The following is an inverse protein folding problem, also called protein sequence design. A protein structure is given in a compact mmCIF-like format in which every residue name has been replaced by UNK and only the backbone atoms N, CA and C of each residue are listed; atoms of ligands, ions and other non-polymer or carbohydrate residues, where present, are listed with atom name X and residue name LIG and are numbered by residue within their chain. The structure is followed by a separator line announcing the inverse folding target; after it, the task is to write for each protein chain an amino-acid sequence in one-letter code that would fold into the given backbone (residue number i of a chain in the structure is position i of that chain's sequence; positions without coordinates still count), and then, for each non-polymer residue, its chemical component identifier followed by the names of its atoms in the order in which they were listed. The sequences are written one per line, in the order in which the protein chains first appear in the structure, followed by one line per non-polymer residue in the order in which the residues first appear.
data_IF_840820212401
#
_entry.id   IF_840820212401
#
_cell.length_a   1.000
_cell.length_b   1.000
_cell.length_c   1.000
_cell.angle_alpha   90.00
_cell.angle_beta   90.00
_cell.angle_gamma   90.00
#
_symmetry.space_group_name_H-M   'P 1'
#
loop_
_entity.id
_entity.type
_entity.pdbx_description
1 polymer ?
#
# COMPACT_ATOMS: atom_id res chain seq x y z
N UNK A 1 2.73 -33.06 7.18
CA UNK A 1 4.49 -32.49 7.74
C UNK A 1 4.96 -33.24 8.97
N UNK A 2 6.07 -33.98 9.10
CA UNK A 2 6.31 -34.62 9.98
C UNK A 2 7.44 -33.52 10.74
N UNK A 3 6.48 -33.75 12.30
CA UNK A 3 7.34 -32.98 13.26
C UNK A 3 8.11 -33.52 14.50
N UNK A 4 8.73 -33.77 14.84
CA UNK A 4 9.86 -34.61 15.99
C UNK A 4 9.89 -33.92 17.35
N UNK A 5 10.10 -34.65 18.22
CA UNK A 5 10.56 -34.21 19.45
C UNK A 5 12.08 -33.87 19.48
N UNK A 6 12.37 -32.80 20.79
CA UNK A 6 14.11 -33.27 20.78
C UNK A 6 14.74 -34.43 20.91
N UNK A 7 14.12 -35.71 21.45
CA UNK A 7 14.58 -37.15 21.18
C UNK A 7 14.79 -37.49 19.79
N UNK A 8 13.87 -36.90 19.17
CA UNK A 8 13.51 -37.35 17.56
C UNK A 8 12.12 -38.83 17.71
N UNK A 9 11.72 -38.55 18.46
CA UNK A 9 10.10 -38.95 18.30
C UNK A 9 9.17 -38.13 17.64
N UNK A 10 8.62 -38.85 16.73
CA UNK A 10 7.56 -38.59 15.62
C UNK A 10 6.48 -37.71 17.04
N UNK A 11 6.05 -36.54 17.09
CA UNK A 11 4.43 -35.89 17.28
C UNK A 11 3.60 -36.31 16.91
N UNK A 12 2.27 -36.48 17.44
CA UNK A 12 1.33 -37.17 17.70
C UNK A 12 -0.03 -35.50 17.38
N UNK A 13 0.55 -34.96 16.54
CA UNK A 13 0.17 -33.27 16.40
C UNK A 13 -1.33 -33.89 15.52
N UNK A 14 -2.01 -32.43 15.77
CA UNK A 14 -3.49 -32.54 14.95
C UNK A 14 -2.93 -31.39 13.52
N UNK A 15 -3.34 -31.83 12.34
CA UNK A 15 -2.84 -31.25 11.40
C UNK A 15 -4.03 -30.06 10.75
N UNK A 16 -4.08 -28.76 11.41
CA UNK A 16 -5.02 -27.81 11.22
C UNK A 16 -4.91 -27.00 9.71
N UNK A 17 -6.02 -26.85 8.75
CA UNK A 17 -5.83 -25.90 7.60
C UNK A 17 -6.47 -25.35 7.61
N UNK A 18 -6.04 -23.99 7.39
CA UNK A 18 -6.78 -22.61 7.33
C UNK A 18 -6.90 -21.87 5.52
N UNK A 19 -7.77 -21.44 5.16
CA UNK A 19 -7.70 -21.09 3.83
C UNK A 19 -7.89 -22.16 3.16
N UNK A 20 -7.74 -21.99 1.65
CA UNK A 20 -7.58 -20.54 1.34
C UNK A 20 -8.84 -19.33 0.97
N UNK A 21 -10.10 -19.76 1.05
CA UNK A 21 -11.10 -19.13 1.43
C UNK A 21 -11.63 -18.86 2.98
N UNK A 22 -10.76 -18.03 3.51
CA UNK A 22 -11.56 -17.82 5.00
C UNK A 22 -11.33 -16.73 5.30
N UNK A 23 -12.89 -16.64 6.45
CA UNK A 23 -12.65 -14.97 6.72
C UNK A 23 -11.49 -14.12 7.37
N UNK A 24 -10.84 -15.34 7.81
CA UNK A 24 -9.81 -14.36 9.11
C UNK A 24 -8.40 -14.17 8.19
N UNK A 25 -8.21 -14.94 7.01
CA UNK A 25 -7.09 -14.53 6.00
C UNK A 25 -7.29 -13.62 5.37
N UNK A 26 -7.96 -12.33 5.57
CA UNK A 26 -8.36 -11.53 4.90
C UNK A 26 -7.83 -11.88 3.10
N UNK A 27 -7.68 -12.53 2.63
CA UNK A 27 -7.90 -12.68 1.36
C UNK A 27 -7.42 -13.85 0.56
N UNK A 28 -7.11 -14.61 -0.52
CA UNK A 28 -6.87 -15.95 -0.56
C UNK A 28 -5.28 -16.53 -0.33
N UNK A 29 -5.51 -16.93 0.94
CA UNK A 29 -3.82 -17.34 1.38
C UNK A 29 -4.46 -18.47 2.30
N UNK A 30 -3.24 -19.47 2.72
CA UNK A 30 -3.46 -20.56 2.98
C UNK A 30 -2.12 -20.62 4.17
N UNK A 31 -2.45 -21.42 4.91
CA UNK A 31 -0.95 -21.66 6.28
C UNK A 31 -1.88 -23.15 6.71
N UNK A 32 -1.01 -24.18 6.84
CA UNK A 32 -1.11 -25.38 7.58
C UNK A 32 -0.21 -25.13 9.26
N UNK A 33 -1.23 -25.55 9.62
CA UNK A 33 -0.69 -25.76 11.38
C UNK A 33 -0.57 -26.98 11.55
N UNK A 34 0.65 -27.04 12.47
CA UNK A 34 0.62 -28.97 13.11
C UNK A 34 0.37 -28.28 14.61
N UNK A 35 -0.56 -28.87 15.31
CA UNK A 35 -1.03 -28.47 16.48
C UNK A 35 -0.70 -29.07 17.95
N UNK A 36 -0.24 -28.67 18.86
CA UNK A 36 -0.55 -29.90 19.93
C UNK A 36 -1.68 -28.97 21.10
N UNK A 37 -2.56 -29.32 21.35
CA UNK A 37 -3.86 -28.93 21.56
C UNK A 37 -4.36 -27.56 20.82
N UNK A 38 -4.21 -26.44 21.71
CA UNK A 38 -4.30 -24.77 20.91
C UNK A 38 -2.81 -24.07 20.54
N UNK A 39 -1.95 -24.94 20.70
CA UNK A 39 -0.51 -24.34 20.81
C UNK A 39 -0.51 -24.51 19.13
N UNK A 40 0.51 -24.22 18.21
CA UNK A 40 0.86 -24.00 16.80
C UNK A 40 2.36 -24.29 17.55
N UNK A 41 2.44 -25.56 16.88
CA UNK A 41 4.34 -26.00 16.96
C UNK A 41 4.98 -25.79 15.57
N UNK A 42 4.11 -25.85 14.38
CA UNK A 42 4.53 -25.29 13.39
C UNK A 42 4.13 -25.03 12.13
N UNK A 43 4.02 -24.18 11.34
CA UNK A 43 3.30 -23.73 10.10
C UNK A 43 3.93 -23.85 9.19
N UNK A 44 3.20 -23.87 8.04
CA UNK A 44 3.55 -23.60 6.51
C UNK A 44 2.48 -23.05 6.09
N UNK A 45 3.31 -21.81 5.53
CA UNK A 45 2.21 -20.89 4.29
C UNK A 45 2.52 -21.37 2.94
N UNK A 46 1.05 -21.29 2.42
CA UNK A 46 0.98 -21.67 0.83
C UNK A 46 0.24 -20.43 0.02
N UNK A 47 1.29 -19.53 -0.50
CA UNK A 47 0.77 -18.61 -1.46
C UNK A 47 0.65 -18.74 -2.70
N UNK A 48 -0.20 -17.73 -3.80
CA UNK A 48 -0.27 -18.23 -5.14
C UNK A 48 -1.62 -18.21 -5.64
N UNK A 49 -2.55 -18.08 -4.45
CA UNK A 49 -3.92 -18.19 -4.70
C UNK A 49 -4.82 -17.41 -5.00
N UNK A 50 -3.95 -15.81 -5.34
CA UNK A 50 -4.59 -14.64 -6.22
C UNK A 50 -3.08 -14.33 -7.33
N UNK A 51 -2.80 -15.11 -7.76
CA UNK A 51 -1.51 -15.21 -8.46
C UNK A 51 -2.38 -14.84 -10.20
N UNK A 52 -2.16 -13.77 -10.58
CA UNK A 52 -2.82 -13.06 -12.02
C UNK A 52 -1.67 -13.24 -13.11
N UNK A 53 -0.36 -13.62 -12.81
CA UNK A 53 0.53 -13.12 -13.95
C UNK A 53 1.10 -11.86 -14.15
N UNK A 54 0.78 -11.01 -13.30
CA UNK A 54 0.89 -9.17 -13.41
C UNK A 54 2.10 -8.98 -14.05
N UNK A 55 3.40 -9.75 -13.29
CA UNK A 55 4.36 -9.35 -14.32
C UNK A 55 4.60 -9.53 -15.96
N UNK A 56 3.81 -10.74 -16.63
CA UNK A 56 4.00 -11.20 -17.44
C UNK A 56 2.99 -10.29 -18.22
N UNK A 57 1.92 -9.78 -17.79
CA UNK A 57 0.62 -9.57 -18.50
C UNK A 57 1.23 -7.84 -18.74
N UNK A 58 1.51 -6.98 -17.99
CA UNK A 58 2.43 -6.35 -18.36
C UNK A 58 3.39 -5.64 -19.36
N UNK A 59 3.87 -6.92 -19.89
CA UNK A 59 5.03 -6.79 -20.81
C UNK A 59 4.07 -6.85 -22.15
N UNK A 60 2.62 -6.63 -22.20
CA UNK A 60 1.85 -7.11 -23.98
C UNK A 60 1.73 -5.80 -23.86
N UNK A 61 1.11 -5.08 -22.70
CA UNK A 61 0.54 -3.62 -23.03
C UNK A 61 1.76 -2.36 -23.20
N UNK A 62 1.04 -1.25 -23.63
CA UNK A 62 2.13 -0.27 -23.49
C UNK A 62 2.15 0.45 -22.02
N UNK A 63 3.00 0.95 -22.08
CA UNK A 63 3.96 1.69 -20.58
C UNK A 63 2.59 2.60 -19.89
N UNK A 64 1.57 3.00 -20.75
CA UNK A 64 0.13 3.80 -20.07
C UNK A 64 -0.38 3.13 -19.95
N UNK A 65 -0.83 1.43 -20.25
CA UNK A 65 -1.81 0.39 -20.02
C UNK A 65 -1.82 -0.32 -18.72
N UNK A 66 -0.26 -0.59 -18.31
CA UNK A 66 0.32 -1.12 -17.01
C UNK A 66 -0.40 -0.35 -15.61
N UNK A 67 -0.75 1.06 -16.01
CA UNK A 67 -1.21 1.80 -15.20
C UNK A 67 -2.32 1.37 -14.08
N UNK A 68 -3.23 0.86 -14.97
CA UNK A 68 -4.91 0.07 -14.46
C UNK A 68 -4.31 -1.57 -13.64
N UNK A 69 -3.41 -1.70 -13.86
CA UNK A 69 -3.29 -2.83 -13.46
C UNK A 69 -2.36 -2.73 -11.94
N UNK A 70 -1.69 -1.84 -11.74
CA UNK A 70 -1.11 -1.63 -10.57
C UNK A 70 -1.79 -0.89 -9.15
N UNK A 71 -3.11 -0.73 -9.89
CA UNK A 71 -4.53 -0.64 -9.16
C UNK A 71 -4.34 -1.85 -8.12
N UNK A 72 -4.26 -2.70 -8.49
CA UNK A 72 -5.03 -4.15 -8.23
C UNK A 72 -4.22 -4.74 -7.30
N UNK A 73 -2.52 -3.90 -7.10
CA UNK A 73 -1.56 -4.88 -6.02
C UNK A 73 -2.22 -4.60 -4.78
N UNK A 74 -2.17 -3.47 -4.16
CA UNK A 74 -2.82 -2.96 -2.58
C UNK A 74 -3.94 -2.19 -3.42
N UNK A 75 -5.01 -2.76 -3.03
CA UNK A 75 -6.35 -2.03 -4.04
C UNK A 75 -6.90 -1.00 -2.98
N UNK A 76 -6.26 -1.12 -1.26
CA UNK A 76 -6.71 -0.59 -0.47
C UNK A 76 -6.11 0.91 -0.55
N UNK A 77 -5.34 0.91 -1.25
CA UNK A 77 -4.21 2.30 -1.62
C UNK A 77 -3.78 2.50 -2.74
N UNK A 78 -4.93 2.31 -4.08
CA UNK A 78 -4.80 2.17 -5.53
C UNK A 78 -3.88 3.11 -5.74
N UNK A 79 -4.08 4.35 -5.77
CA UNK A 79 -3.31 5.69 -6.26
C UNK A 79 -2.13 5.04 -5.77
N UNK A 80 -1.91 5.32 -4.67
CA UNK A 80 -0.29 4.97 -4.04
C UNK A 80 0.30 4.19 -4.90
N UNK A 81 0.17 2.92 -5.79
CA UNK A 81 0.33 2.23 -6.72
C UNK A 81 0.31 2.92 -7.84
N UNK A 82 -0.28 3.64 -8.35
CA UNK A 82 -0.11 4.60 -9.64
C UNK A 82 0.77 5.23 -9.65
N UNK A 83 1.09 6.09 -8.68
CA UNK A 83 2.10 7.18 -8.39
C UNK A 83 3.27 6.54 -8.31
N UNK A 84 3.56 5.69 -7.53
CA UNK A 84 5.05 4.87 -7.46
C UNK A 84 5.39 4.35 -8.93
N UNK A 85 4.69 3.73 -9.29
CA UNK A 85 4.55 3.35 -11.05
C UNK A 85 4.92 4.43 -11.92
N UNK A 86 3.97 5.60 -12.05
CA UNK A 86 4.33 6.61 -12.91
C UNK A 86 5.41 7.47 -12.37
N UNK A 87 5.58 7.28 -10.87
CA UNK A 87 7.21 7.69 -10.58
C UNK A 87 8.87 6.93 -11.15
N UNK A 88 8.09 5.64 -11.43
CA UNK A 88 9.63 5.04 -11.42
C UNK A 88 9.68 5.20 -13.13
N UNK A 89 8.79 5.72 -14.08
CA UNK A 89 8.49 5.56 -15.34
C UNK A 89 9.38 7.12 -15.65
N UNK A 90 8.71 8.07 -15.28
CA UNK A 90 9.20 9.70 -14.83
C UNK A 90 10.46 9.80 -14.81
N UNK A 91 10.80 8.88 -14.05
CA UNK A 91 12.87 8.84 -13.40
C UNK A 91 13.43 8.35 -14.56
N UNK A 92 12.81 7.35 -15.48
CA UNK A 92 13.43 6.58 -16.49
C UNK A 92 13.67 7.81 -17.70
N UNK A 93 12.75 8.54 -17.62
CA UNK A 93 13.13 9.87 -18.87
C UNK A 93 13.19 11.36 -18.08
N UNK A 94 13.90 11.39 -16.74
CA UNK A 94 14.20 12.21 -16.28
C UNK A 94 13.61 13.61 -16.81
N UNK A 95 12.12 13.45 -16.31
CA UNK A 95 11.01 14.74 -16.45
C UNK A 95 10.85 15.11 -15.21
N UNK A 96 10.98 16.30 -14.77
CA UNK A 96 10.27 16.59 -13.60
C UNK A 96 8.80 17.34 -13.82
N UNK A 97 7.54 17.20 -12.94
CA UNK A 97 6.20 17.40 -13.08
C UNK A 97 5.92 18.65 -12.55
N UNK A 98 4.87 18.71 -13.24
CA UNK A 98 4.30 20.43 -12.42
C UNK A 98 4.50 20.55 -11.10
N UNK A 99 4.89 21.06 -10.60
CA UNK A 99 4.17 21.86 -8.95
C UNK A 99 3.23 21.72 -8.49
N UNK A 100 2.13 22.00 -8.82
CA UNK A 100 0.54 21.50 -8.66
C UNK A 100 0.61 20.04 -8.62
N UNK A 101 1.20 19.57 -10.07
CA UNK A 101 1.05 18.25 -9.39
C UNK A 101 1.42 17.21 -8.86
N UNK A 102 2.68 17.89 -8.18
CA UNK A 102 3.55 17.47 -7.09
C UNK A 102 2.48 17.26 -5.92
N UNK A 103 2.49 18.28 -5.56
CA UNK A 103 1.29 18.78 -4.29
C UNK A 103 -0.36 18.10 -4.12
N UNK A 104 -0.76 17.59 -5.49
CA UNK A 104 -1.53 16.90 -5.67
C UNK A 104 -1.74 15.28 -5.34
N UNK A 105 -0.30 14.95 -6.05
CA UNK A 105 -0.06 13.70 -5.28
C UNK A 105 0.32 13.22 -4.08
N UNK A 106 0.84 14.74 -3.50
CA UNK A 106 1.33 14.64 -1.82
C UNK A 106 -0.52 14.00 -1.42
N UNK A 107 -0.92 15.09 -2.15
CA UNK A 107 -2.58 14.98 -0.98
C UNK A 107 -3.43 13.57 -1.26
N UNK A 108 -2.97 13.10 -2.51
CA UNK A 108 -3.79 11.84 -2.62
C UNK A 108 -2.88 10.45 -1.64
N UNK A 109 -1.78 10.51 -1.82
CA UNK A 109 -1.03 9.72 -1.90
C UNK A 109 -1.38 9.64 0.18
N UNK A 110 -1.38 10.63 0.75
CA UNK A 110 -1.12 10.57 2.28
C UNK A 110 -2.92 10.50 2.78
N UNK A 111 -3.83 10.69 1.62
CA UNK A 111 -5.06 9.97 1.86
C UNK A 111 -5.20 8.41 1.77
N UNK A 112 -4.88 8.14 0.73
CA UNK A 112 -4.80 6.77 0.46
C UNK A 112 -3.96 6.05 1.49
N UNK A 113 -2.87 6.52 2.33
CA UNK A 113 -2.06 5.95 3.00
C UNK A 113 -3.40 5.93 4.60
N UNK A 114 -4.26 7.09 4.70
CA UNK A 114 -5.03 7.20 6.00
C UNK A 114 -6.70 5.94 5.37
N UNK A 115 -6.66 5.58 4.35
CA UNK A 115 -7.72 4.89 4.09
C UNK A 115 -7.43 3.65 4.54
N UNK A 116 -5.74 3.41 3.67
CA UNK A 116 -5.70 1.70 3.86
C UNK A 116 -5.35 1.37 5.34
N UNK A 117 -4.41 2.35 6.40
CA UNK A 117 -4.61 2.10 7.76
C UNK A 117 -5.77 1.84 8.12
N UNK A 118 -6.93 2.84 8.19
CA UNK A 118 -8.29 2.65 8.85
C UNK A 118 -8.65 1.39 8.10
N UNK A 119 -8.73 0.57 7.09
CA UNK A 119 -9.05 -0.98 6.70
C UNK A 119 -8.15 -1.93 7.47
N UNK A 120 -7.17 -1.77 8.11
CA UNK A 120 -6.08 -2.47 8.70
C UNK A 120 -6.59 -2.35 10.31
N UNK A 121 -6.64 -1.57 10.83
CA UNK A 121 -6.88 -0.94 12.12
C UNK A 121 -8.00 -1.45 12.52
N UNK A 122 -9.37 -1.48 11.28
CA UNK A 122 -10.98 -2.02 11.51
C UNK A 122 -10.64 -3.63 11.75
N UNK A 123 -10.30 -4.16 10.25
CA UNK A 123 -10.16 -5.62 10.21
C UNK A 123 -9.33 -6.43 11.75
N UNK A 124 -8.43 -5.39 12.09
CA UNK A 124 -8.20 -6.25 13.30
C UNK A 124 -8.65 -6.27 14.16
N UNK A 125 -9.59 -5.39 14.28
CA UNK A 125 -10.46 -5.23 15.33
C UNK A 125 -11.85 -5.97 15.58
N UNK A 126 -11.89 -6.15 14.31
CA UNK A 126 -12.99 -6.88 13.94
C UNK A 126 -12.87 -8.18 14.09
N UNK A 127 -11.68 -8.63 13.76
CA UNK A 127 -11.34 -9.91 13.88
C UNK A 127 -11.14 -10.65 15.44
N UNK A 128 -10.76 -9.50 16.76
CA UNK A 128 -10.58 -9.68 18.04
C UNK A 128 -11.95 -9.55 18.85
N UNK A 129 -13.19 -9.31 18.09
CA UNK A 129 -14.42 -9.44 17.78
C UNK A 129 -15.00 -7.90 18.33
N UNK A 130 -13.94 -6.81 18.17
CA UNK A 130 -14.71 -5.62 18.46
C UNK A 130 -15.36 -4.64 17.03
N UNK A 131 -16.38 -5.24 17.02
CA UNK A 131 -17.80 -4.65 15.65
C UNK A 131 -17.18 -2.92 15.70
N UNK A 132 -17.89 -2.12 17.18
CA UNK A 132 -17.84 -1.24 17.09
C UNK A 132 -16.47 0.08 16.84
N UNK A 133 -15.10 -0.35 16.84
CA UNK A 133 -14.23 -0.07 16.52
C UNK A 133 -13.94 0.02 15.18
N UNK A 134 -14.49 -0.86 14.17
CA UNK A 134 -14.44 -1.07 12.59
C UNK A 134 -15.37 -0.08 12.25
N UNK A 135 -16.73 0.11 12.64
CA UNK A 135 -18.11 1.55 12.66
C UNK A 135 -17.00 2.65 12.19
N UNK A 136 -16.75 2.59 13.69
CA UNK A 136 -15.92 4.05 13.55
C UNK A 136 -15.00 4.47 12.66
N UNK A 137 -13.82 3.30 11.99
CA UNK A 137 -13.11 3.57 11.40
C UNK A 137 -13.18 3.60 9.72
N UNK A 138 -14.43 3.07 9.13
CA UNK A 138 -15.16 2.94 8.43
C UNK A 138 -16.05 4.45 7.95
N UNK A 139 -16.38 5.34 8.64
CA UNK A 139 -16.94 6.58 9.05
C UNK A 139 -15.95 7.00 7.65
N UNK A 140 -14.74 7.76 8.22
CA UNK A 140 -14.03 8.46 7.14
C UNK A 140 -13.36 7.96 6.51
N UNK A 141 -13.74 6.89 6.30
CA UNK A 141 -13.03 5.87 4.97
C UNK A 141 -13.72 6.32 3.61
N UNK A 142 -15.32 6.01 4.24
CA UNK A 142 -16.44 6.28 3.27
C UNK A 142 -16.63 7.93 2.28
N UNK A 143 -16.14 8.92 3.31
CA UNK A 143 -16.07 10.45 3.53
C UNK A 143 -14.81 10.47 1.81
N UNK A 144 -13.35 9.79 2.35
CA UNK A 144 -12.53 9.52 1.50
C UNK A 144 -12.92 9.07 0.15
N UNK A 145 -13.45 8.03 0.27
CA UNK A 145 -13.98 7.49 -1.36
C UNK A 145 -15.14 8.58 -2.28
N UNK A 146 -15.87 8.65 -1.34
CA UNK A 146 -16.08 10.12 -1.76
C UNK A 146 -15.88 11.28 -3.24
N UNK A 147 -14.43 11.67 -2.50
CA UNK A 147 -13.60 12.34 -2.84
C UNK A 147 -13.13 11.87 -4.37
N UNK A 148 -12.74 10.10 -3.81
CA UNK A 148 -11.84 10.01 -5.00
C UNK A 148 -13.29 9.45 -5.85
N UNK A 149 -14.61 9.00 -5.64
CA UNK A 149 -15.71 8.88 -7.16
C UNK A 149 -15.68 10.28 -7.48
N UNK A 150 -15.81 11.26 -6.76
CA UNK A 150 -15.90 12.86 -7.73
C UNK A 150 -14.38 13.47 -7.90
N UNK A 151 -13.07 13.07 -8.17
CA UNK A 151 -12.48 12.86 -8.38
C UNK A 151 -12.07 12.43 -9.61
N UNK A 152 -12.07 10.49 -9.72
CA UNK A 152 -11.40 10.23 -10.80
C UNK A 152 -13.03 9.29 -11.69
N UNK A 153 -13.92 9.15 -11.02
CA UNK A 153 -15.33 8.95 -11.26
C UNK A 153 -15.44 6.85 -10.95
N UNK A 154 -14.48 6.67 -9.96
CA UNK A 154 -14.18 5.32 -9.13
C UNK A 154 -14.09 5.79 -7.91
N UNK A 155 -14.60 4.49 -7.25
CA UNK A 155 -14.32 4.34 -5.30
C UNK A 155 -13.07 3.79 -4.98
N UNK A 156 -12.93 2.86 -5.67
CA UNK A 156 -11.43 1.35 -5.67
C UNK A 156 -10.03 1.63 -6.52
N UNK A 157 -10.48 1.57 -7.58
CA UNK A 157 -9.46 1.18 -8.46
C UNK A 157 -9.74 2.68 -9.23
N UNK A 158 -8.79 3.60 -9.12
CA UNK A 158 -9.04 4.94 -10.01
C UNK A 158 -8.44 5.08 -10.79
N UNK A 159 -7.06 4.75 -11.37
CA UNK A 159 -5.93 5.19 -12.29
C UNK A 159 -6.10 6.82 -12.58
N UNK A 160 -5.43 7.14 -11.15
CA UNK A 160 -5.95 8.75 -11.17
C UNK A 160 -4.29 9.39 -11.78
N UNK A 161 -3.26 8.75 -11.56
CA UNK A 161 -1.98 8.91 -11.88
C UNK A 161 -1.35 8.59 -13.56
N UNK A 162 -0.98 9.37 -14.08
CA UNK A 162 -0.36 9.24 -15.80
C UNK A 162 1.06 9.77 -15.10
N UNK A 163 1.71 8.68 -16.63
CA UNK A 163 3.04 9.18 -16.65
C UNK A 163 3.61 10.83 -17.41
N UNK A 164 3.97 11.42 -16.26
CA UNK A 164 4.37 13.02 -16.53
C UNK A 164 3.11 13.74 -15.99
N UNK A 165 2.27 12.93 -15.49
CA UNK A 165 1.25 14.34 -14.60
C UNK A 165 -0.60 13.51 -14.13
N UNK A 166 -1.18 13.85 -14.52
CA UNK A 166 -2.66 13.32 -13.57
C UNK A 166 -3.79 13.32 -14.57
N UNK A 167 -4.96 11.98 -14.96
CA UNK A 167 -5.86 12.18 -15.28
C UNK A 167 -6.25 13.29 -15.37
N UNK A 168 -7.04 14.00 -14.41
CA UNK A 168 -7.51 15.16 -14.16
C UNK A 168 -7.44 16.17 -13.15
N UNK A 169 -8.14 17.34 -13.30
CA UNK A 169 -7.35 18.54 -12.00
C UNK A 169 -8.01 18.13 -10.78
N UNK A 170 -8.40 18.69 -9.57
CA UNK A 170 -8.98 18.74 -8.38
C UNK A 170 -10.19 19.61 -9.34
N UNK A 171 -11.46 19.09 -8.68
CA UNK A 171 -12.86 19.80 -9.13
C UNK A 171 -12.99 20.71 -7.96
N UNK A 172 -13.93 21.32 -8.64
CA UNK A 172 -14.51 22.58 -7.11
C UNK A 172 -15.15 22.18 -6.35
N UNK A 173 -14.50 22.89 -4.96
CA UNK A 173 -14.44 22.41 -3.46
C UNK A 173 -14.03 21.04 -3.51
N UNK A 174 -13.08 20.60 -3.54
CA UNK A 174 -12.14 19.65 -3.46
C UNK A 174 -11.43 19.98 -1.94
N UNK A 175 -10.82 21.10 -1.60
CA UNK A 175 -9.79 21.44 -0.34
C UNK A 175 -11.46 21.42 0.50
N UNK A 176 -12.30 21.48 0.31
CA UNK A 176 -13.46 21.51 1.37
C UNK A 176 -13.68 19.97 2.05
N UNK A 177 -13.83 19.45 0.55
CA UNK A 177 -14.31 18.24 0.93
C UNK A 177 -13.34 17.48 1.80
N UNK A 178 -11.89 17.39 1.15
CA UNK A 178 -10.84 17.06 1.89
C UNK A 178 -10.38 17.65 3.62
N UNK A 179 -10.74 18.60 3.53
CA UNK A 179 -10.76 19.32 5.17
C UNK A 179 -11.82 18.66 5.99
N UNK A 180 -13.40 18.62 5.33
CA UNK A 180 -14.29 18.02 6.23
C UNK A 180 -13.79 16.16 6.42
N UNK A 181 -13.26 15.70 4.96
CA UNK A 181 -12.90 14.15 5.53
C UNK A 181 -12.17 13.86 6.77
N UNK A 182 -11.06 14.99 6.45
CA UNK A 182 -9.82 15.02 7.87
C UNK A 182 -10.21 15.19 9.02
N UNK A 183 -11.35 16.39 9.57
CA UNK A 183 -12.11 16.55 10.48
C UNK A 183 -12.43 15.03 11.02
N UNK A 184 -13.40 14.35 10.26
CA UNK A 184 -14.28 12.72 10.09
C UNK A 184 -13.25 11.83 10.74
N UNK A 185 -11.80 12.07 10.40
CA UNK A 185 -10.45 11.42 10.35
C UNK A 185 -10.41 11.66 12.25
N UNK A 186 -9.68 12.79 12.25
CA UNK A 186 -9.68 13.25 13.77
C UNK A 186 -10.72 12.84 14.54
N UNK A 187 -11.58 12.95 14.62
CA UNK A 187 -12.77 12.20 15.02
C UNK A 187 -12.62 11.35 15.50
N UNK A 188 -12.72 10.25 14.30
CA UNK A 188 -12.48 8.91 14.43
C UNK A 188 -11.58 8.19 15.46
N UNK A 189 -10.49 8.64 14.72
CA UNK A 189 -9.36 8.70 16.12
C UNK A 189 -9.43 8.54 17.53
N UNK A 190 -10.01 9.99 17.70
CA UNK A 190 -10.30 9.88 19.19
C UNK A 190 -10.79 9.29 19.91
N UNK A 191 -12.16 8.55 18.77
CA UNK A 191 -12.88 7.29 19.39
C UNK A 191 -12.38 6.08 19.01
N UNK A 192 -11.63 5.69 18.20
CA UNK A 192 -10.62 4.50 18.41
C UNK A 192 -9.74 4.43 19.76
N UNK A 193 -9.22 5.43 19.69
CA UNK A 193 -8.43 5.36 21.22
C UNK A 193 -9.24 5.23 22.12
N UNK A 194 -10.31 5.70 22.29
CA UNK A 194 -11.07 5.77 23.37
C UNK A 194 -11.32 4.17 24.04
N UNK A 195 -11.61 3.51 22.88
CA UNK A 195 -12.43 2.04 22.31
C UNK A 195 -11.02 1.11 22.46
N UNK A 196 -9.64 1.54 22.57
CA UNK A 196 -8.28 0.63 22.72
C UNK A 196 -7.77 1.02 23.52
N UNK A 197 -7.28 2.18 23.96
CA UNK A 197 -5.45 1.83 24.67
C UNK A 197 -6.00 1.53 26.05
N UNK A 198 -7.64 1.19 26.63
CA UNK A 198 -7.76 0.72 27.96
C UNK A 198 -8.69 -1.03 27.66
N UNK A 199 -8.84 -1.19 26.53
CA UNK A 199 -9.25 -2.33 26.42
C UNK A 199 -8.31 -3.25 27.07
N UNK A 200 -8.79 -4.33 27.84
CA UNK A 200 -8.17 -5.18 28.53
C UNK A 200 -7.88 -6.79 27.51
N UNK A 201 -9.46 -6.41 26.65
CA UNK A 201 -9.35 -7.73 25.73
C UNK A 201 -8.36 -7.53 24.94
N UNK A 202 -8.57 -6.39 24.37
CA UNK A 202 -7.66 -5.73 23.19
C UNK A 202 -6.02 -6.23 23.65
N UNK A 203 -5.54 -5.39 24.65
CA UNK A 203 -4.07 -5.55 24.70
C UNK A 203 -3.65 -6.77 25.16
N UNK A 204 -4.37 -8.06 25.90
CA UNK A 204 -4.48 -9.31 25.97
C UNK A 204 -3.89 -10.24 24.80
N UNK A 205 -4.52 -9.84 23.80
CA UNK A 205 -4.46 -10.33 22.35
C UNK A 205 -3.64 -9.59 21.51
N UNK A 206 -3.33 -9.03 22.23
CA UNK A 206 -1.89 -7.81 21.07
C UNK A 206 -0.63 -7.60 21.47
N UNK A 207 -0.20 -7.39 22.96
CA UNK A 207 0.48 -7.15 23.52
C UNK A 207 1.73 -8.20 23.68
N UNK A 208 2.83 -8.21 23.01
CA UNK A 208 3.77 -9.45 23.16
C UNK A 208 3.34 -10.52 21.79
N UNK A 209 2.54 -10.37 21.39
CA UNK A 209 1.95 -11.36 20.37
C UNK A 209 2.88 -11.01 19.09
N UNK A 210 2.79 -12.27 18.35
CA UNK A 210 3.85 -12.01 16.88
C UNK A 210 5.15 -11.14 17.04
N UNK A 211 5.76 -10.91 18.18
CA UNK A 211 6.94 -10.08 18.69
C UNK A 211 8.23 -10.46 17.70
N UNK A 212 8.80 -9.69 16.68
CA UNK A 212 9.83 -9.52 16.10
C UNK A 212 10.95 -8.63 16.47
N UNK A 213 12.03 -9.14 16.49
CA UNK A 213 13.11 -8.38 16.97
C UNK A 213 13.37 -7.32 15.52
N UNK A 214 14.17 -6.04 15.93
CA UNK A 214 14.75 -5.36 14.58
C UNK A 214 15.61 -6.07 14.05
N UNK A 215 16.56 -6.58 14.29
CA UNK A 215 17.71 -7.67 12.97
C UNK A 215 16.92 -8.35 12.17
N UNK A 216 15.88 -9.52 13.11
CA UNK A 216 14.99 -10.33 12.70
C UNK A 216 14.17 -9.92 10.99
N UNK A 217 13.22 -8.47 11.54
CA UNK A 217 12.77 -7.73 10.50
C UNK A 217 13.84 -6.99 9.63
N UNK A 218 14.95 -6.80 9.48
CA UNK A 218 15.63 -6.60 8.74
C UNK A 218 16.15 -7.80 8.04
N UNK A 219 16.43 -8.66 8.51
CA UNK A 219 16.48 -9.78 7.55
C UNK A 219 15.64 -10.42 6.61
N UNK A 220 14.49 -10.47 7.23
CA UNK A 220 13.57 -10.85 6.33
C UNK A 220 13.18 -9.73 5.16
N UNK A 221 13.52 -8.37 4.95
CA UNK A 221 14.12 -7.70 4.28
C UNK A 221 12.35 -6.46 4.51
N UNK A 222 12.03 -6.90 5.64
CA UNK A 222 10.69 -5.91 5.92
C UNK A 222 11.11 -4.01 5.90
N UNK A 223 9.92 -3.55 5.60
CA UNK A 223 9.86 -1.99 5.31
C UNK A 223 8.59 -1.29 5.77
N UNK A 224 8.44 -0.38 5.43
CA UNK A 224 6.97 0.45 6.65
C UNK A 224 6.66 0.45 8.00
N UNK A 225 5.23 0.44 7.90
CA UNK A 225 4.77 -0.08 9.82
C UNK A 225 4.86 -0.36 10.46
N UNK A 226 5.43 -1.87 9.60
CA UNK A 226 5.69 -3.68 10.60
C UNK A 226 7.29 -3.54 11.18
N UNK A 227 8.12 -2.08 9.96
CA UNK A 227 9.24 -2.51 10.71
C UNK A 227 9.59 -1.22 11.56
N UNK A 228 9.07 0.05 11.61
CA UNK A 228 9.24 1.01 12.66
C UNK A 228 8.46 0.77 13.70
N UNK A 229 7.60 -0.37 13.46
CA UNK A 229 6.73 -1.36 14.85
C UNK A 229 7.97 -2.01 16.03
N UNK A 230 9.08 -2.46 15.20
CA UNK A 230 10.46 -3.37 15.72
C UNK A 230 11.19 -2.53 15.91
N UNK A 231 11.27 -0.79 16.00
CA UNK A 231 12.06 -0.10 16.27
C UNK A 231 13.27 0.76 15.45
N UNK A 232 13.26 0.29 14.50
CA UNK A 232 13.70 1.19 13.19
C UNK A 232 12.73 2.28 12.60
N UNK A 233 14.12 3.11 12.69
CA UNK A 233 13.08 4.36 11.91
C UNK A 233 13.56 4.91 10.14
N UNK A 234 12.94 3.92 9.54
CA UNK A 234 13.45 3.96 8.06
C UNK A 234 11.84 4.59 7.64
N UNK A 235 11.60 5.30 6.53
CA UNK A 235 10.66 5.70 5.98
C UNK A 235 11.76 5.86 4.46
N UNK A 236 10.99 6.11 3.54
CA UNK A 236 11.63 6.27 2.45
C UNK A 236 10.90 7.75 1.47
N UNK A 237 10.11 8.62 2.53
CA UNK A 237 9.57 9.85 2.35
C UNK A 237 10.58 10.79 2.82
N UNK A 238 11.37 10.05 4.13
CA UNK A 238 13.06 10.58 4.82
C UNK A 238 13.77 10.50 4.03
N UNK A 239 14.65 9.14 4.00
CA UNK A 239 15.38 8.79 3.69
C UNK A 239 16.08 9.24 2.21
N UNK A 240 15.00 9.04 1.55
CA UNK A 240 14.99 9.03 -0.18
C UNK A 240 13.83 9.93 -0.83
N UNK A 241 13.95 11.18 -0.39
CA UNK A 241 12.60 12.59 -0.50
C UNK A 241 12.23 12.25 -1.61
N UNK A 242 10.63 12.53 -2.18
CA UNK A 242 10.03 12.75 -3.06
C UNK A 242 9.34 13.69 -3.09
N UNK A 243 8.42 14.81 -4.47
CA UNK A 243 7.33 15.39 -4.41
C UNK A 243 7.45 16.30 -2.90
N UNK A 244 8.97 16.66 -2.96
CA UNK A 244 8.97 17.43 -1.23
C UNK A 244 8.59 16.92 0.30
N UNK A 245 8.67 16.37 0.08
CA UNK A 245 8.12 15.73 1.50
C UNK A 245 8.97 15.96 2.66
N UNK A 246 10.16 16.35 2.29
CA UNK A 246 11.16 16.76 3.08
C UNK A 246 10.72 18.60 3.61
N UNK A 247 9.98 19.21 2.81
CA UNK A 247 9.55 20.56 3.03
C UNK A 247 8.04 20.25 3.90
N UNK A 248 7.65 19.20 4.07
CA UNK A 248 6.30 19.00 5.15
C UNK A 248 6.85 19.29 6.50
N UNK A 249 6.68 19.47 7.70
CA UNK A 249 6.26 19.58 9.14
C UNK A 249 5.58 17.91 9.82
N UNK A 250 6.48 16.92 9.64
CA UNK A 250 6.04 15.57 10.22
C UNK A 250 7.22 14.71 10.60
N UNK A 251 6.43 13.84 11.40
CA UNK A 251 7.77 12.92 12.09
C UNK A 251 7.33 11.16 11.73
N UNK A 252 8.49 10.45 11.68
CA UNK A 252 8.66 9.07 11.57
C UNK A 252 8.50 8.46 12.76
N UNK A 253 7.24 7.66 12.73
CA UNK A 253 6.70 7.07 13.96
C UNK A 253 7.64 5.96 14.14
N UNK A 254 7.47 5.58 15.05
CA UNK A 254 8.51 4.37 15.55
C UNK A 254 7.95 3.79 16.86
N UNK A 255 7.79 2.53 16.79
CA UNK A 255 7.43 1.51 17.82
C UNK A 255 8.78 0.78 18.87
N UNK A 256 8.33 0.11 19.71
CA UNK A 256 9.14 -0.28 20.56
C UNK A 256 9.56 -2.29 20.74
N UNK A 257 8.14 -2.82 20.68
CA UNK A 257 8.24 -4.03 21.10
C UNK A 257 8.26 -4.89 19.98
N UNK A 258 7.94 -4.11 18.29
CA UNK A 258 8.16 -5.09 17.58
C UNK A 258 6.43 -6.32 17.65
N UNK A 259 5.63 -5.74 18.39
CA UNK A 259 4.14 -7.03 18.49
C UNK A 259 3.06 -6.22 17.54
N UNK A 260 2.04 -7.36 17.77
CA UNK A 260 0.91 -6.45 17.26
C UNK A 260 0.43 -5.27 17.56
N UNK A 261 0.45 -4.99 18.49
CA UNK A 261 0.20 -4.32 19.38
C UNK A 261 1.01 -2.50 18.85
N UNK A 262 2.26 -3.11 18.92
CA UNK A 262 3.06 -1.63 18.22
C UNK A 262 2.78 -1.51 17.03
N UNK A 263 2.33 -2.23 15.89
CA UNK A 263 1.91 -2.62 14.31
C UNK A 263 1.00 -1.77 14.24
N UNK A 264 -0.24 -2.02 14.84
CA UNK A 264 -1.63 -1.25 15.02
C UNK A 264 -1.10 0.55 15.41
N UNK A 265 -0.85 0.31 16.56
CA UNK A 265 -0.87 1.51 16.90
C UNK A 265 0.54 2.86 16.25
N UNK A 266 1.21 2.41 15.66
CA UNK A 266 2.45 2.85 14.57
C UNK A 266 1.34 3.26 13.45
N UNK A 267 0.51 2.38 13.40
CA UNK A 267 -0.34 2.70 11.82
C UNK A 267 -1.52 4.02 12.20
N UNK A 268 -2.03 4.18 13.58
CA UNK A 268 -3.40 5.04 13.67
C UNK A 268 -1.59 6.52 14.39
N UNK A 269 -1.14 6.31 14.96
CA UNK A 269 -0.07 7.27 14.47
C UNK A 269 0.45 8.06 13.58
N UNK A 270 0.72 7.32 12.29
CA UNK A 270 0.80 7.60 10.96
C UNK A 270 -0.47 8.16 10.30
N UNK A 271 -1.60 7.93 10.81
CA UNK A 271 -2.84 8.61 10.29
C UNK A 271 -2.77 10.20 10.72
N UNK A 272 -2.41 10.37 11.99
CA UNK A 272 -2.20 11.88 12.55
C UNK A 272 -1.15 12.44 11.60
N UNK A 273 0.42 12.20 11.46
CA UNK A 273 1.27 12.44 10.78
C UNK A 273 0.48 12.87 9.26
N UNK A 274 -0.39 11.56 8.39
CA UNK A 274 -0.72 11.91 7.15
C UNK A 274 -1.78 13.19 7.16
N UNK A 275 -2.60 13.33 8.87
CA UNK A 275 -3.77 14.66 8.70
C UNK A 275 -2.60 15.83 8.16
N UNK A 276 -1.47 15.99 9.11
CA UNK A 276 -0.29 17.32 9.19
C UNK A 276 -0.14 17.16 8.08
N UNK A 277 0.13 16.44 7.21
CA UNK A 277 0.87 16.44 5.84
C UNK A 277 -0.15 17.07 4.64
N UNK A 278 -1.27 16.41 4.65
CA UNK A 278 -2.44 17.11 3.88
C UNK A 278 -2.84 18.50 4.51
N UNK A 279 -3.22 18.63 5.43
CA UNK A 279 -3.37 20.35 5.75
C UNK A 279 -2.11 21.17 5.54
N UNK A 280 -0.70 20.76 5.11
CA UNK A 280 0.08 21.42 4.50
C UNK A 280 -0.09 21.66 3.57
N UNK A 281 -0.04 20.13 2.88
CA UNK A 281 -0.05 20.56 1.17
C UNK A 281 -1.31 21.40 0.46
N UNK A 282 -2.73 21.27 0.96
CA UNK A 282 -4.06 21.90 0.72
C UNK A 282 -3.68 23.20 1.00
N UNK A 283 -2.52 24.03 1.95
CA UNK A 283 -2.11 25.33 1.61
C UNK A 283 -1.27 25.51 1.10
N UNK A 284 -0.96 24.91 -0.04
CA UNK A 284 0.92 25.12 -0.64
C UNK A 284 -0.24 24.51 -2.27
N UNK A 285 -1.49 24.23 -2.48
CA UNK A 285 -2.13 24.21 -3.52
C UNK A 285 -2.34 25.48 -4.52
N UNK A 286 -1.63 25.65 -5.06
CA UNK A 286 -1.44 26.99 -6.30
C UNK A 286 -2.00 26.47 -7.41
N UNK A 287 -2.89 27.46 -8.32
CA UNK A 287 -3.27 27.48 -9.76
C UNK A 287 -2.36 26.87 -10.60
N UNK A 288 -2.58 25.76 -11.22
CA UNK A 288 -1.08 25.23 -12.25
C UNK A 288 -1.62 24.03 -13.48
N UNK A 289 -0.63 23.99 -13.87
CA UNK A 289 -1.35 22.50 -15.04
C UNK A 289 -0.50 21.35 -14.19
N UNK A 290 -1.45 20.33 -14.47
CA UNK A 290 -1.56 19.43 -13.86
C UNK A 290 -0.71 18.00 -14.80
N UNK A 291 0.02 18.18 -16.10
CA UNK A 291 0.41 17.92 -16.84
C UNK A 291 1.84 17.82 -17.27
N UNK A 292 2.98 17.39 -18.02
CA UNK A 292 3.89 18.05 -18.53
C UNK A 292 3.82 18.50 -19.98
N UNK A 293 4.57 19.34 -20.15
CA UNK A 293 4.07 19.53 -22.11
C UNK A 293 5.40 18.79 -22.51
N UNK A 294 5.51 17.76 -22.78
CA UNK A 294 6.76 16.92 -23.12
C UNK A 294 5.85 16.16 -24.21
N UNK A 295 6.04 16.15 -25.47
CA UNK A 295 5.42 15.59 -26.94
C UNK A 295 5.81 13.96 -26.88
N UNK A 296 6.85 13.51 -26.02
CA UNK A 296 6.99 12.16 -26.04
C UNK A 296 6.93 11.70 -25.21
N UNK A 297 6.07 11.92 -23.75
CA UNK A 297 5.47 11.59 -23.04
C UNK A 297 3.91 12.01 -23.06
N UNK A 298 3.25 12.79 -23.26
CA UNK A 298 1.97 13.49 -23.30
C UNK A 298 1.10 13.05 -24.78
N UNK A 299 -0.40 12.39 -24.75
CA UNK A 299 -1.11 12.09 -25.97
C UNK A 299 -1.73 13.16 -26.31
N UNK A 300 -1.61 13.78 -27.29
CA UNK A 300 -2.29 15.03 -27.95
C UNK A 300 -3.68 14.77 -27.45
N UNK A 301 -4.07 15.47 -27.01
CA UNK A 301 -5.61 16.06 -27.08
C UNK A 301 -6.98 15.85 -28.15
N UNK A 302 -7.93 15.32 -28.03
CA UNK A 302 -8.70 15.19 -28.64
C UNK A 302 -9.00 16.15 -29.90
N UNK A 303 -9.25 17.52 -29.19
CA UNK A 303 -9.08 18.87 -29.78
C UNK A 303 -7.80 18.93 -31.18
N UNK A 304 -6.72 18.49 -30.22
CA UNK A 304 -5.56 18.52 -31.04
C UNK A 304 -5.83 17.87 -32.21
N UNK A 305 -5.91 16.42 -32.18
CA UNK A 305 -6.34 15.78 -33.25
C UNK A 305 -7.45 16.43 -34.22
N UNK A 306 -8.05 16.76 -33.95
CA UNK A 306 -9.02 17.27 -34.64
C UNK A 306 -8.46 18.61 -35.90
N UNK A 307 -7.65 19.10 -34.93
CA UNK A 307 -7.27 20.87 -35.87
C UNK A 307 -5.94 20.56 -36.69
N UNK A 308 -5.36 19.66 -36.28
CA UNK A 308 -3.61 20.00 -36.49
C UNK A 308 -3.35 18.14 -36.92
N UNK A 309 -2.75 17.65 -38.17
CA UNK A 309 -2.20 16.44 -38.98
C UNK A 309 -1.15 16.04 -37.55
N UNK A 310 -0.50 17.09 -37.56
CA UNK A 310 0.68 16.45 -36.39
C UNK A 310 0.58 16.18 -34.95
N UNK A 311 -0.83 16.80 -34.18
CA UNK A 311 -1.46 16.49 -33.49
C UNK A 311 -2.38 14.93 -33.64
N UNK A 312 -2.81 14.38 -34.71
CA UNK A 312 -3.46 13.39 -35.22
C UNK A 312 -2.57 12.28 -35.36
N UNK A 313 -1.28 12.19 -35.78
CA UNK A 313 -0.46 11.44 -36.21
C UNK A 313 0.14 11.29 -34.55
N UNK A 314 0.63 12.28 -34.15
CA UNK A 314 1.29 11.97 -32.56
C UNK A 314 0.23 11.14 -31.56
N UNK A 315 -1.02 11.71 -31.75
CA UNK A 315 -2.40 10.58 -30.84
C UNK A 315 -2.08 9.14 -31.34
N UNK A 316 -2.23 8.61 -32.60
CA UNK A 316 -2.93 7.57 -32.97
C UNK A 316 -0.96 7.15 -32.60
N UNK A 317 0.10 7.65 -32.91
CA UNK A 317 1.16 6.45 -32.86
C UNK A 317 1.45 6.23 -30.95
N UNK A 318 0.91 7.47 -30.25
CA UNK A 318 0.95 7.55 -29.08
C UNK A 318 0.36 6.42 -28.19
N UNK A 319 -0.86 6.06 -29.45
CA UNK A 319 -1.86 5.48 -28.28
C UNK A 319 -1.37 3.74 -29.13
N UNK A 320 -1.27 3.26 -30.10
CA UNK A 320 -0.92 2.08 -30.69
C UNK A 320 0.28 2.01 -30.65
N UNK A 321 1.24 2.57 -30.61
CA UNK A 321 3.04 1.88 -30.96
C UNK A 321 3.50 2.45 -28.70
N UNK A 322 2.33 3.51 -27.79
CA UNK A 322 2.85 3.46 -26.75
C UNK A 322 3.95 4.70 -26.69
N UNK A 323 4.18 4.96 -25.59
CA UNK A 323 5.26 6.47 -25.31
C UNK A 323 6.98 5.45 -25.20
N UNK A 324 7.72 5.73 -25.95
CA UNK A 324 9.09 5.26 -26.27
C UNK A 324 9.73 5.32 -25.03
N UNK A 325 9.87 4.58 -23.64
CA UNK A 325 10.47 4.95 -22.65
C UNK A 325 12.25 4.41 -23.08
N UNK A 326 13.42 5.55 -22.43
CA UNK A 326 14.55 5.34 -23.32
C UNK A 326 14.83 4.26 -22.64
N UNK A 327 16.29 2.80 -23.66
CA UNK A 327 16.26 2.10 -23.14
C UNK A 327 17.95 2.06 -21.88
N UNK A 328 17.09 0.68 -20.98
CA UNK A 328 17.80 0.75 -19.48
C UNK A 328 17.30 0.40 -18.58
N UNK A 329 17.72 0.08 -17.12
CA UNK A 329 17.61 -0.69 -16.13
C UNK A 329 17.46 0.37 -15.21
N UNK A 330 16.05 0.05 -14.26
CA UNK A 330 15.80 1.31 -12.97
C UNK A 330 14.98 0.72 -12.14
N UNK A 331 15.16 0.93 -10.87
CA UNK A 331 14.72 0.55 -9.85
C UNK A 331 13.74 1.89 -9.11
N UNK A 332 13.29 2.03 -8.62
CA UNK A 332 12.58 2.86 -7.76
C UNK A 332 11.13 2.26 -6.69
N UNK A 333 12.04 2.62 -5.26
CA UNK A 333 10.90 2.06 -4.40
C UNK A 333 10.24 3.81 -4.39
N UNK A 334 8.99 3.54 -3.67
CA UNK A 334 8.33 4.48 -2.64
C UNK A 334 7.37 3.74 -1.66
N UNK A 335 7.32 4.80 -0.65
CA UNK A 335 7.25 4.60 0.91
C UNK A 335 5.40 4.36 0.59
N UNK A 336 4.52 2.88 0.24
CA UNK A 336 3.22 2.95 0.44
C UNK A 336 3.00 3.00 1.88
N UNK A 337 1.63 2.13 2.27
CA UNK A 337 1.02 2.11 3.21
C UNK A 337 1.78 1.19 4.11
N UNK A 338 1.61 -0.18 3.08
CA UNK A 338 1.97 -1.03 4.10
C UNK A 338 4.07 -1.54 3.68
N UNK A 339 4.64 -0.71 3.09
CA UNK A 339 6.17 -0.24 3.38
C UNK A 339 6.46 -0.19 1.90
N UNK A 340 7.63 -0.50 1.61
CA UNK A 340 8.15 0.12 0.56
C UNK A 340 7.47 -0.57 -1.10
N UNK A 341 6.84 -0.22 -1.84
CA UNK A 341 6.73 -0.60 -3.01
C UNK A 341 7.84 -0.38 -4.31
N UNK A 342 8.24 -1.27 -4.74
CA UNK A 342 9.58 -1.04 -5.34
C UNK A 342 8.70 -1.39 -7.09
N UNK A 343 9.39 -0.55 -8.00
CA UNK A 343 9.49 -1.16 -9.07
C UNK A 343 10.79 -1.31 -10.28
N UNK A 344 11.38 -2.25 -10.54
CA UNK A 344 12.02 -2.44 -11.23
C UNK A 344 11.39 -2.77 -12.65
N UNK A 345 11.78 -1.67 -13.16
CA UNK A 345 11.52 -1.34 -14.82
C UNK A 345 12.56 -1.40 -16.19
N UNK A 346 12.67 -2.43 -17.02
CA UNK A 346 13.77 -2.81 -17.49
C UNK A 346 12.90 -2.48 -19.35
N UNK A 347 13.85 -1.48 -19.86
CA UNK A 347 13.10 -0.74 -20.91
C UNK A 347 14.60 -1.29 -22.38
N UNK A 348 13.64 -1.21 -23.17
CA UNK A 348 14.37 -1.73 -24.77
C UNK A 348 13.98 -0.35 -25.60
N UNK A 349 13.88 0.57 -25.51
CA UNK A 349 13.58 1.61 -26.08
C UNK A 349 12.03 1.51 -26.92
N UNK A 350 11.21 0.90 -27.25
CA UNK A 350 10.53 0.07 -27.37
C UNK A 350 9.22 1.47 -26.52
N UNK A 351 7.42 1.11 -27.22
CA UNK A 351 6.90 1.53 -26.74
C UNK A 351 5.93 0.38 -25.28
N UNK A 352 6.23 -0.57 -24.90
CA UNK A 352 6.28 -2.23 -24.18
C UNK A 352 7.28 -2.06 -22.95
N UNK A 353 6.92 -2.35 -22.21
CA UNK A 353 7.95 -2.77 -21.73
C UNK A 353 8.27 -4.01 -21.49
N UNK A 354 9.65 -3.88 -21.75
CA UNK A 354 10.42 -5.50 -21.85
C UNK A 354 10.23 -6.25 -20.25
N UNK A 355 10.55 -5.58 -19.39
CA UNK A 355 10.43 -6.46 -17.96
C UNK A 355 9.95 -5.79 -17.10
N UNK A 356 9.35 -5.63 -15.92
CA UNK A 356 8.53 -4.92 -15.33
C UNK A 356 8.66 -6.28 -14.02
N UNK A 357 9.25 -5.88 -12.72
CA UNK A 357 9.26 -6.49 -11.75
C UNK A 357 8.75 -5.82 -10.47
N UNK A 358 8.30 -6.19 -9.49
CA UNK A 358 7.69 -5.70 -7.92
C UNK A 358 8.31 -6.08 -7.04
N UNK A 359 8.47 -5.26 -6.52
CA UNK A 359 8.94 -5.12 -4.83
C UNK A 359 7.84 -5.11 -3.82
N UNK A 360 6.90 -6.53 -3.98
CA UNK A 360 6.10 -6.46 -3.02
C UNK A 360 6.42 -6.04 -1.17
N UNK A 361 6.02 -5.43 -0.38
CA UNK A 361 6.04 -5.61 0.96
C UNK A 361 5.44 -6.69 1.66
N UNK A 362 4.55 -6.51 1.33
CA UNK A 362 3.41 -7.82 1.97
C UNK A 362 4.75 -9.22 1.78
N UNK A 363 4.80 -9.31 0.49
CA UNK A 363 5.99 -10.79 0.48
C UNK A 363 6.59 -11.08 1.60
N UNK A 364 7.69 -9.81 1.87
CA UNK A 364 8.75 -9.97 2.44
C UNK A 364 8.05 -10.12 4.33
N UNK A 365 6.99 -9.72 4.51
CA UNK A 365 6.06 -9.65 5.65
C UNK A 365 5.55 -10.68 6.40
N UNK A 366 4.75 -11.53 5.13
CA UNK A 366 4.51 -12.71 5.33
C UNK A 366 5.15 -13.67 5.34
N UNK A 367 6.59 -13.85 4.52
CA UNK A 367 7.54 -14.44 5.04
C UNK A 367 8.42 -14.93 6.43
N UNK A 368 7.95 -13.85 7.19
CA UNK A 368 8.24 -14.47 8.33
C UNK A 368 7.20 -15.03 9.02
N UNK A 369 5.64 -14.95 9.04
CA UNK A 369 4.57 -15.37 9.66
C UNK A 369 5.05 -16.80 10.40
N UNK A 370 5.81 -17.59 9.56
CA UNK A 370 5.83 -18.84 10.79
C UNK A 370 6.88 -18.80 11.95
N UNK A 371 7.50 -17.51 12.01
CA UNK A 371 8.44 -17.85 13.21
C UNK A 371 7.39 -16.60 13.93
N UNK A 372 6.30 -16.25 13.67
CA UNK A 372 5.72 -14.87 14.44
C UNK A 372 4.23 -15.95 15.90
N UNK A 373 3.83 -16.80 14.84
CA UNK A 373 3.05 -17.82 15.64
C UNK A 373 3.40 -19.16 16.12
N UNK A 374 4.41 -19.71 15.43
CA UNK A 374 5.20 -20.74 16.54
C UNK A 374 5.12 -20.39 17.74
N UNK A 375 4.83 -21.56 18.52
CA UNK A 375 4.52 -21.20 19.97
C UNK A 375 3.43 -20.76 20.37
N UNK A 376 2.22 -19.98 19.98
CA UNK A 376 1.59 -19.15 20.06
C UNK A 376 0.13 -19.91 19.63
N UNK A 377 -1.01 -19.00 20.25
CA UNK A 377 -2.16 -20.02 20.28
C UNK A 377 -2.72 -19.99 18.51
N UNK A 378 -3.42 -20.42 18.43
CA UNK A 378 -4.39 -20.39 16.69
C UNK A 378 -5.07 -19.47 17.16
N UNK A 379 -5.88 -18.84 18.23
CA UNK A 379 -6.20 -17.85 18.27
C UNK A 379 -5.56 -16.48 18.12
N UNK A 380 -4.28 -16.41 18.57
CA UNK A 380 -2.90 -15.21 18.14
C UNK A 380 -2.76 -15.25 16.38
N UNK A 381 -2.72 -15.90 16.23
CA UNK A 381 -2.25 -16.24 14.52
C UNK A 381 -3.76 -15.50 13.87
N UNK A 382 -4.32 -15.13 14.05
CA UNK A 382 -5.34 -13.94 13.47
C UNK A 382 -5.33 -12.50 13.82
N UNK A 383 -4.48 -12.32 15.15
CA UNK A 383 -3.97 -11.26 15.62
C UNK A 383 -2.64 -10.83 14.81
N UNK A 384 -1.96 -11.69 14.54
CA UNK A 384 -0.63 -11.49 13.75
C UNK A 384 -0.83 -11.21 12.58
N UNK A 385 -1.60 -12.36 11.60
CA UNK A 385 -2.15 -11.72 10.52
C UNK A 385 -3.04 -10.28 10.18
N UNK A 386 -3.44 -10.13 10.98
CA UNK A 386 -4.11 -8.39 10.68
C UNK A 386 -3.46 -7.45 10.94
N UNK A 387 -2.21 -7.92 11.53
CA UNK A 387 -1.02 -6.85 12.58
C UNK A 387 -0.02 -6.65 11.02
N UNK A 388 -0.24 -7.52 10.37
CA UNK A 388 1.06 -7.48 9.65
C UNK A 388 0.58 -6.78 8.10
N UNK A 389 -1.06 -6.78 7.99
CA UNK A 389 -1.99 -6.01 6.66
C UNK A 389 -1.87 -6.68 5.59
N UNK A 390 -1.73 -7.85 5.47
CA UNK A 390 -1.47 -8.64 4.39
C UNK A 390 -2.83 -8.24 3.43
N UNK A 391 -2.50 -7.92 2.23
CA UNK A 391 -3.35 -7.86 0.77
C UNK A 391 -2.36 -8.67 -0.31
N UNK A 392 -4.06 -9.72 -0.52
CA UNK A 392 -3.44 -10.98 -1.46
C UNK A 392 -2.82 -10.34 -3.05
N UNK A 393 -3.80 -9.26 -3.07
CA UNK A 393 -3.48 -8.67 -4.50
C UNK A 393 -2.02 -8.28 -4.83
N UNK A 394 -1.59 -7.85 -3.57
CA UNK A 394 -0.26 -7.34 -3.62
C UNK A 394 1.00 -8.16 -3.50
N UNK A 395 0.67 -9.35 -2.57
CA UNK A 395 1.17 -10.61 -2.15
C UNK A 395 1.48 -11.61 -3.47
N UNK A 396 0.73 -11.72 -3.93
CA UNK A 396 1.05 -12.70 -5.51
C UNK A 396 1.24 -11.79 -6.62
N UNK A 397 0.88 -10.87 -6.78
CA UNK A 397 1.35 -9.86 -7.93
C UNK A 397 0.36 -10.35 -9.39
#
# INVERSE_FOLDING_TARGET
MIVLDPNGEKLNLMPLNVGPSHPATHGCLRFMAAMDGETIVASVEEIGYLHRGFEKMVERGTWQQVVPYTDRLNYCSAIMNNIAFCRAVENMFQVEIPERCKVLRVIVNELSRINDHFVCVAAAFQDLGGTTPFMYAFNPREEIMCIWEKLTGARLTNSFARIGGLSRDSYAGFEQDVLAALNSTEKALKDLHACLDRNRIFLDRTVGIGKISAEKAISYGWTGPCLRASGVASDLRKDEPYYDYETYDWEVVVGTQGDCNDRLQVRLAEIEESVKIVRQALKRLAPGPVDIVDPRIRVPSHKLAYQDMEGLIGRFKSVYEGIRVPEGEYYCGSECANGELGFTIISDGSGHPYRIKVRPPCLTQFAAFHELVEGGLLADSMAVLSGLNIIAGELDR
#
